data_IF_735167863648
#
_entry.id   IF_735167863648
#
_cell.length_a   1.000
_cell.length_b   1.000
_cell.length_c   1.000
_cell.angle_alpha   90.00
_cell.angle_beta   90.00
_cell.angle_gamma   90.00
#
_symmetry.space_group_name_H-M   'P 1'
#
loop_
_entity.id
_entity.type
_entity.pdbx_description
1 polymer ?
#
# COMPACT_ATOMS: atom_id res chain seq x y z
N UNK A 1 -6.93 7.66 -18.33
CA UNK A 1 -7.49 6.61 -16.83
C UNK A 1 -6.78 6.47 -15.53
N UNK A 2 -5.43 6.43 -16.13
CA UNK A 2 -4.35 6.31 -14.66
C UNK A 2 -4.12 7.67 -14.62
N UNK A 3 -4.26 8.34 -15.23
CA UNK A 3 -3.96 10.11 -14.28
C UNK A 3 -5.45 10.63 -13.32
N UNK A 4 -5.97 9.50 -13.95
CA UNK A 4 -7.43 10.42 -12.78
C UNK A 4 -7.32 9.46 -11.39
N UNK A 5 -7.18 8.23 -11.42
CA UNK A 5 -6.84 7.49 -10.39
C UNK A 5 -5.42 7.71 -9.20
N UNK A 6 -4.56 8.53 -10.50
CA UNK A 6 -2.98 8.90 -9.34
C UNK A 6 -3.90 10.25 -8.94
N UNK A 7 -4.60 11.22 -9.67
CA UNK A 7 -5.44 12.13 -8.64
C UNK A 7 -6.74 12.23 -8.07
N UNK A 8 -7.03 11.13 -7.85
CA UNK A 8 -8.42 10.57 -6.33
C UNK A 8 -7.12 10.30 -5.47
N UNK A 9 -6.14 9.80 -5.84
CA UNK A 9 -5.22 9.30 -4.07
C UNK A 9 -4.66 10.04 -3.73
N UNK A 10 -4.37 11.43 -4.67
CA UNK A 10 -3.49 12.56 -3.47
C UNK A 10 -4.69 14.10 -3.68
N UNK A 11 -5.47 14.11 -4.76
CA UNK A 11 -6.28 15.20 -4.81
C UNK A 11 -7.33 15.04 -3.41
N UNK A 12 -7.23 16.22 -2.52
CA UNK A 12 -8.01 16.43 -0.89
C UNK A 12 -9.20 16.96 -1.35
N UNK A 13 -9.69 17.58 -2.70
CA UNK A 13 -10.74 17.36 -3.23
C UNK A 13 -11.79 16.80 -3.58
N UNK A 14 -12.15 15.54 -3.07
CA UNK A 14 -12.58 14.34 -3.58
C UNK A 14 -14.52 14.78 -3.64
N UNK A 15 -15.16 13.98 -4.89
CA UNK A 15 -16.62 14.52 -4.85
C UNK A 15 -17.14 13.40 -3.42
N UNK A 16 -18.46 14.12 -3.66
CA UNK A 16 -19.22 13.53 -2.08
C UNK A 16 -19.17 11.64 -2.23
N UNK A 17 -19.12 11.27 -1.12
CA UNK A 17 -18.79 9.88 -0.85
C UNK A 17 -17.59 9.45 -1.31
N UNK A 18 -16.56 10.09 -1.22
CA UNK A 18 -15.13 9.29 -1.65
C UNK A 18 -14.36 9.74 -0.35
N UNK A 19 -13.29 9.07 -0.01
CA UNK A 19 -12.70 9.42 1.41
C UNK A 19 -11.06 8.93 0.66
N UNK A 20 -10.08 9.46 0.84
CA UNK A 20 -8.79 9.78 0.93
C UNK A 20 -8.38 8.13 1.63
N UNK A 21 -8.09 7.36 0.97
CA UNK A 21 -7.45 6.17 0.89
C UNK A 21 -6.37 6.23 1.58
N UNK A 22 -5.07 7.65 1.57
CA UNK A 22 -4.19 7.88 2.69
C UNK A 22 -4.81 7.82 4.12
N UNK A 23 -5.71 8.31 4.40
CA UNK A 23 -6.45 8.64 5.57
C UNK A 23 -6.88 7.75 6.03
N UNK A 24 -7.76 7.29 5.43
CA UNK A 24 -8.35 5.59 6.14
C UNK A 24 -7.53 4.31 6.54
N UNK A 25 -6.33 4.12 6.19
CA UNK A 25 -5.64 3.64 6.31
C UNK A 25 -4.39 4.19 7.70
N UNK A 26 -4.69 5.64 7.68
CA UNK A 26 -3.73 6.22 8.91
C UNK A 26 -4.93 6.28 9.88
N UNK A 27 -6.26 6.33 10.25
CA UNK A 27 -7.17 5.81 11.07
C UNK A 27 -7.14 4.44 11.21
N UNK A 28 -6.79 3.38 10.85
CA UNK A 28 -6.32 2.17 11.17
C UNK A 28 -5.30 1.82 12.17
N UNK A 29 -3.96 2.93 11.29
CA UNK A 29 -2.77 3.19 12.29
C UNK A 29 -3.09 3.85 13.48
N UNK A 30 -3.71 5.21 13.56
CA UNK A 30 -3.94 5.57 15.28
C UNK A 30 -4.96 4.48 15.85
N UNK A 31 -5.73 3.93 15.18
CA UNK A 31 -6.47 2.90 15.89
C UNK A 31 -5.13 1.44 16.47
N UNK A 32 -4.41 1.14 15.71
CA UNK A 32 -3.44 0.22 16.21
C UNK A 32 -2.70 1.04 17.30
N UNK A 33 -2.11 2.36 17.34
CA UNK A 33 -1.37 3.21 18.58
C UNK A 33 -2.28 2.96 19.94
N UNK A 34 -3.56 2.70 19.84
CA UNK A 34 -4.25 2.41 21.40
C UNK A 34 -3.50 1.36 22.12
N UNK A 35 -3.28 0.00 21.03
CA UNK A 35 -2.36 -1.07 21.91
C UNK A 35 -1.19 -0.91 22.37
N UNK A 36 -1.11 -1.02 23.87
CA UNK A 36 0.19 -1.13 24.72
C UNK A 36 1.17 -1.87 23.84
N UNK A 37 1.24 -2.98 23.13
CA UNK A 37 2.19 -3.28 22.50
C UNK A 37 2.84 -2.79 21.06
N UNK A 38 2.14 -1.47 21.02
CA UNK A 38 1.94 -1.33 19.13
C UNK A 38 3.21 -1.20 18.83
N UNK A 39 4.27 -0.18 19.84
CA UNK A 39 5.53 0.31 19.70
C UNK A 39 6.58 -0.94 19.10
N UNK A 40 6.11 -2.15 19.78
CA UNK A 40 6.51 -3.48 19.64
C UNK A 40 6.68 -4.07 18.71
N UNK A 41 5.26 -4.20 17.82
CA UNK A 41 4.79 -4.60 16.64
C UNK A 41 5.36 -3.60 15.68
N UNK A 42 5.39 -2.44 15.44
CA UNK A 42 6.17 -1.14 14.48
C UNK A 42 7.33 -1.87 14.14
N UNK A 43 8.48 -1.67 15.88
CA UNK A 43 9.53 -1.92 15.46
C UNK A 43 9.71 -3.43 14.80
N UNK A 44 9.36 -4.35 15.33
CA UNK A 44 9.32 -5.84 14.87
C UNK A 44 8.86 -5.79 13.18
N UNK A 45 7.81 -4.99 12.78
CA UNK A 45 7.31 -5.23 11.46
C UNK A 45 8.56 -4.29 10.15
N UNK A 46 9.10 -3.08 10.89
CA UNK A 46 9.65 -2.46 10.30
C UNK A 46 11.22 -2.81 9.93
N UNK A 47 11.73 -3.41 11.17
CA UNK A 47 13.12 -4.10 11.11
C UNK A 47 12.87 -5.19 10.06
N UNK A 48 12.04 -5.89 10.16
CA UNK A 48 11.63 -7.14 8.91
C UNK A 48 11.51 -6.23 7.42
N UNK A 49 11.07 -5.34 7.12
CA UNK A 49 10.63 -4.64 6.22
C UNK A 49 11.87 -4.02 5.37
N UNK A 50 12.63 -3.49 6.66
CA UNK A 50 14.25 -3.04 5.89
C UNK A 50 15.12 -4.02 5.17
N UNK A 51 15.08 -5.18 6.59
CA UNK A 51 16.00 -6.43 6.01
C UNK A 51 15.05 -7.10 4.42
N UNK A 52 14.02 -7.14 4.00
CA UNK A 52 13.65 -7.47 3.22
C UNK A 52 13.74 -6.41 1.93
N UNK A 53 14.07 -5.04 2.42
CA UNK A 53 14.45 -3.81 1.31
C UNK A 53 15.75 -4.21 0.83
N UNK A 54 16.56 -4.16 1.79
CA UNK A 54 17.93 -4.89 1.41
C UNK A 54 18.07 -5.97 0.73
N UNK A 55 17.23 -6.73 0.84
CA UNK A 55 17.73 -8.26 0.01
C UNK A 55 17.13 -7.78 -1.27
N UNK A 56 16.28 -6.68 -1.33
CA UNK A 56 15.39 -6.69 -2.68
C UNK A 56 16.37 -5.44 -3.98
N UNK A 57 17.68 -4.71 -3.01
CA UNK A 57 18.33 -3.96 -3.79
C UNK A 57 18.40 -4.38 -4.99
N UNK A 58 18.91 -5.70 -5.24
CA UNK A 58 19.34 -5.83 -7.08
C UNK A 58 18.11 -5.61 -8.06
N UNK A 59 17.13 -5.56 -7.24
CA UNK A 59 15.77 -5.52 -8.17
C UNK A 59 15.55 -3.69 -8.50
N UNK A 60 15.74 -3.36 -7.55
CA UNK A 60 15.85 -1.37 -7.38
C UNK A 60 16.82 -1.18 -8.94
N UNK A 61 18.22 -2.02 -9.10
CA UNK A 61 19.10 -1.47 -9.92
C UNK A 61 18.60 -2.16 -10.75
N UNK A 62 18.49 -3.04 -11.03
CA UNK A 62 18.07 -4.05 -12.70
C UNK A 62 16.41 -2.41 -13.16
N UNK A 63 16.00 -2.06 -12.17
CA UNK A 63 14.92 -1.10 -12.81
C UNK A 63 15.58 -0.19 -13.47
N UNK A 64 16.49 0.75 -12.76
CA UNK A 64 17.22 2.00 -13.19
C UNK A 64 18.49 1.65 -14.30
N UNK A 65 18.81 0.26 -14.62
CA UNK A 65 19.51 -0.05 -15.90
C UNK A 65 18.22 -0.37 -16.94
N UNK A 66 17.04 -0.74 -16.71
CA UNK A 66 16.43 -0.89 -17.74
C UNK A 66 15.81 0.51 -18.34
N UNK A 67 14.97 1.76 -16.79
CA UNK A 67 14.79 3.11 -16.94
C UNK A 67 16.27 3.66 -18.00
N UNK A 68 17.23 3.73 -18.13
CA UNK A 68 18.72 3.88 -18.75
C UNK A 68 18.60 3.66 -19.96
N UNK A 69 18.28 2.52 -20.08
CA UNK A 69 17.76 1.64 -21.76
C UNK A 69 16.44 2.43 -22.19
N UNK A 70 15.77 2.75 -21.99
CA UNK A 70 14.42 3.13 -22.10
C UNK A 70 13.65 1.64 -22.16
N UNK A 71 13.73 0.70 -21.70
CA UNK A 71 13.41 -0.84 -21.94
C UNK A 71 12.55 -0.99 -20.28
N UNK A 72 11.93 0.26 -19.82
CA UNK A 72 11.33 -0.61 -18.97
C UNK A 72 9.60 -0.32 -19.38
N UNK A 73 9.00 -1.35 -19.01
CA UNK A 73 7.52 -1.37 -18.96
C UNK A 73 6.46 -0.07 -18.28
N UNK A 74 5.26 0.30 -18.69
CA UNK A 74 4.61 1.40 -17.80
C UNK A 74 4.00 0.28 -16.22
N UNK A 75 4.42 -1.36 -16.30
CA UNK A 75 4.04 -1.87 -14.87
C UNK A 75 5.68 -1.39 -14.52
N UNK A 76 6.98 -1.82 -14.52
CA UNK A 76 7.93 -1.69 -14.23
C UNK A 76 7.99 -0.88 -13.80
N UNK A 77 7.66 1.29 -14.32
CA UNK A 77 7.43 2.05 -13.47
C UNK A 77 6.21 2.13 -12.85
N UNK A 78 5.14 1.31 -12.70
CA UNK A 78 4.24 1.32 -11.35
C UNK A 78 4.75 1.06 -10.18
N UNK A 79 5.07 -0.50 -10.62
CA UNK A 79 5.78 -1.12 -9.47
C UNK A 79 7.13 -0.38 -8.87
N UNK A 80 7.64 0.55 -8.93
CA UNK A 80 8.78 1.63 -8.71
C UNK A 80 8.32 3.05 -8.45
N UNK A 81 7.24 3.01 -8.02
CA UNK A 81 6.64 4.06 -8.24
C UNK A 81 5.92 4.55 -6.72
N UNK A 82 5.82 5.73 -6.22
CA UNK A 82 4.59 5.89 -4.98
C UNK A 82 4.03 4.79 -4.70
N UNK A 83 3.04 4.02 -5.59
CA UNK A 83 2.52 2.71 -5.15
C UNK A 83 3.56 2.10 -4.17
N UNK A 84 4.86 1.75 -4.58
CA UNK A 84 5.21 0.77 -3.91
C UNK A 84 5.40 0.86 -2.10
N UNK A 85 5.76 2.55 -1.82
CA UNK A 85 6.05 3.36 -0.75
C UNK A 85 4.42 3.19 -0.20
N UNK A 86 3.70 3.44 -0.57
CA UNK A 86 1.84 3.44 0.11
C UNK A 86 1.65 1.62 0.00
N UNK A 87 2.40 0.64 -0.56
CA UNK A 87 2.17 -0.35 -0.77
C UNK A 87 2.57 -1.20 0.61
N UNK A 88 3.66 -0.44 0.98
CA UNK A 88 4.73 -1.11 2.24
C UNK A 88 4.14 -0.34 3.30
N UNK A 89 3.26 0.55 3.12
CA UNK A 89 2.78 1.61 4.27
C UNK A 89 1.21 1.00 4.82
N UNK A 90 0.24 0.43 3.34
CA UNK A 90 -0.58 -0.52 3.92
C UNK A 90 -0.06 -1.80 4.44
N UNK A 91 0.76 -2.24 3.86
CA UNK A 91 0.68 -3.68 4.14
C UNK A 91 1.62 -4.28 5.42
N UNK A 92 2.07 -3.19 5.93
CA UNK A 92 2.71 -3.29 7.20
C UNK A 92 1.77 -2.58 8.46
N UNK A 93 0.63 -2.06 7.76
CA UNK A 93 -0.39 -1.63 9.01
C UNK A 93 -0.99 -2.92 8.92
N UNK A 94 -1.35 -3.69 8.10
CA UNK A 94 -1.86 -5.09 8.46
C UNK A 94 -1.24 -5.85 8.95
N UNK A 95 0.10 -6.04 8.83
CA UNK A 95 1.20 -7.01 9.41
C UNK A 95 1.46 -6.87 11.56
N UNK A 96 1.01 -5.36 11.18
CA UNK A 96 1.17 -5.24 13.01
C UNK A 96 -0.45 -5.74 13.42
N UNK A 97 -2.02 -5.13 12.54
CA UNK A 97 -2.64 -5.80 13.20
C UNK A 97 -3.03 -7.24 13.66
N UNK A 98 -2.23 -7.77 12.54
CA UNK A 98 -2.15 -9.28 13.05
C UNK A 98 -0.61 -10.03 14.40
N UNK A 99 0.16 -8.80 14.43
CA UNK A 99 1.00 -8.99 15.47
C UNK A 99 0.15 -8.72 16.85
N UNK A 100 -0.38 -7.97 16.56
CA UNK A 100 -1.34 -7.57 17.55
C UNK A 100 -2.65 -8.37 18.10
N UNK A 101 -2.95 -9.79 17.85
CA UNK A 101 -3.92 -10.21 17.62
C UNK A 101 -4.82 -10.00 16.83
N UNK A 102 -5.19 -9.24 15.80
CA UNK A 102 -5.89 -8.57 15.34
C UNK A 102 -6.76 -7.58 16.42
N UNK A 103 -5.90 -6.98 16.30
CA UNK A 103 -6.40 -5.65 17.43
C UNK A 103 -7.69 -4.76 17.06
N UNK A 104 -7.85 -4.77 15.51
CA UNK A 104 -8.71 -3.88 14.85
C UNK A 104 -9.44 -5.70 14.32
N UNK A 105 -10.88 -5.86 14.65
CA UNK A 105 -11.13 -7.21 14.52
C UNK A 105 -12.57 -7.12 13.58
N UNK A 106 -12.77 -6.14 12.74
CA UNK A 106 -13.75 -6.00 11.18
C UNK A 106 -12.42 -6.64 9.97
N UNK A 107 -12.88 -6.79 9.33
CA UNK A 107 -12.32 -8.14 7.91
C UNK A 107 -11.63 -6.52 7.39
N UNK A 108 -11.85 -5.47 7.52
CA UNK A 108 -11.13 -4.77 6.66
C UNK A 108 -9.90 -4.87 6.12
N UNK A 109 -8.56 -4.73 7.22
CA UNK A 109 -7.22 -4.83 6.52
C UNK A 109 -6.95 -6.40 6.42
N UNK A 110 -7.67 -7.07 6.21
CA UNK A 110 -7.80 -8.59 5.70
C UNK A 110 -8.20 -8.78 4.18
N UNK A 111 -9.67 -7.75 3.60
CA UNK A 111 -9.78 -7.86 2.50
C UNK A 111 -8.87 -7.04 2.19
N UNK A 112 -8.22 -5.73 2.30
CA UNK A 112 -7.09 -5.12 1.88
C UNK A 112 -5.77 -6.45 1.31
N UNK A 113 -5.49 -6.98 2.09
CA UNK A 113 -4.29 -7.89 2.50
C UNK A 113 -4.83 -8.97 0.90
N UNK A 114 -5.86 -9.27 0.87
CA UNK A 114 -6.53 -9.38 0.04
C UNK A 114 -6.14 -9.79 -1.83
N UNK A 115 -7.00 -8.64 -1.87
CA UNK A 115 -6.46 -7.59 -2.73
C UNK A 115 -5.45 -7.27 -3.45
N UNK A 116 -4.15 -7.16 -2.38
CA UNK A 116 -2.30 -7.28 -2.95
C UNK A 116 -2.39 -8.78 -2.89
N UNK A 117 -2.47 -9.85 -2.25
CA UNK A 117 -2.32 -10.90 -2.79
C UNK A 117 -2.91 -11.43 -4.19
N UNK A 118 -3.99 -10.81 -5.01
CA UNK A 118 -4.61 -10.79 -6.34
C UNK A 118 -3.84 -10.06 -6.75
N UNK A 119 -2.71 -8.86 -6.53
CA UNK A 119 -1.83 -8.26 -7.74
C UNK A 119 -2.63 -7.35 -7.67
N UNK A 120 -4.15 -6.73 -7.12
CA UNK A 120 -4.29 -5.43 -7.19
C UNK A 120 -3.96 -4.60 -6.20
N UNK A 121 -3.91 -3.30 -6.42
CA UNK A 121 -3.78 -1.89 -5.72
C UNK A 121 -4.72 -1.24 -5.07
N UNK A 122 -5.00 -1.57 -4.38
CA UNK A 122 -6.20 -0.54 -3.40
C UNK A 122 -5.64 0.96 -3.41
N UNK A 123 -6.54 1.68 -3.89
CA UNK A 123 -5.93 3.11 -4.47
C UNK A 123 -7.18 3.95 -3.98
N UNK A 124 -8.48 3.44 -3.61
CA UNK A 124 -9.85 4.61 -2.69
C UNK A 124 -10.71 3.84 -2.49
N UNK A 125 -11.76 4.61 -1.64
CA UNK A 125 -12.67 4.27 -0.70
C UNK A 125 -14.03 5.16 -1.35
N UNK A 126 -14.66 4.67 -2.16
CA UNK A 126 -16.48 4.92 -2.17
C UNK A 126 -17.16 4.11 -0.99
N UNK A 127 -17.61 5.10 -0.40
CA UNK A 127 -18.72 4.76 0.99
C UNK A 127 -17.59 3.82 1.71
N UNK A 128 -18.12 2.13 1.75
CA UNK A 128 -17.63 1.20 2.75
C UNK A 128 -17.03 0.10 1.38
N UNK A 129 -17.25 0.53 0.03
CA UNK A 129 -16.43 0.08 -1.14
C UNK A 129 -14.87 0.59 -1.32
N UNK A 130 -14.16 -0.43 -1.37
CA UNK A 130 -12.51 -0.66 -1.88
C UNK A 130 -12.56 -0.27 -3.57
N UNK A 131 -11.92 0.96 -3.33
CA UNK A 131 -11.58 0.69 -5.01
C UNK A 131 -10.10 0.63 -5.26
N UNK A 132 -9.69 -0.37 -6.54
CA UNK A 132 -8.42 -0.90 -7.00
C UNK A 132 -8.27 -0.57 -8.32
N UNK A 133 -6.99 -0.29 -8.14
CA UNK A 133 -6.39 -0.36 -9.88
C UNK A 133 -6.12 -1.81 -9.86
N UNK A 134 -5.70 -2.27 -11.07
CA UNK A 134 -5.13 -3.29 -11.79
C UNK A 134 -3.94 -3.40 -12.49
N UNK A 135 -3.33 -3.61 -11.55
CA UNK A 135 -1.67 -3.28 -12.52
C UNK A 135 -0.93 -3.98 -13.41
N UNK A 136 -2.14 -5.29 -13.72
CA UNK A 136 -1.65 -6.11 -14.83
C UNK A 136 -2.34 -5.34 -16.28
N UNK A 137 -3.27 -4.34 -15.84
CA UNK A 137 -4.07 -3.88 -17.10
C UNK A 137 -2.48 -2.66 -17.75
N UNK A 138 -1.68 -2.65 -17.12
CA UNK A 138 0.01 -1.69 -17.90
C UNK A 138 0.58 -2.88 -18.49
N UNK A 139 0.27 -2.51 -19.98
CA UNK A 139 1.68 -2.95 -20.90
C UNK A 139 2.69 -2.95 -20.74
#
# INVERSE_FOLDING_TARGET
MLMMLISMRFEQNLPSGYKVWNDTIEQCRKSLRKNKKFQEAYDFVNGNLESLQVKNASSLIEFRKKRIKKTNTAHDDFIFSEAKEDAFFVLSTVAINRYLDNFIKDSFLEDIYALYKAGAWPCGMKGSVILVFDPASLS
#
